data_IF_863138930338
#
_entry.id   IF_863138930338
#
_cell.length_a   1.000
_cell.length_b   1.000
_cell.length_c   1.000
_cell.angle_alpha   90.00
_cell.angle_beta   90.00
_cell.angle_gamma   90.00
#
_symmetry.space_group_name_H-M   'P 1'
#
loop_
_entity.id
_entity.type
_entity.pdbx_description
1 polymer ?
#
# COMPACT_ATOMS: atom_id res chain seq x y z
N UNK A 1 9.07 3.70 6.11
CA UNK A 1 8.05 3.30 7.64
C UNK A 1 6.59 4.09 7.54
N UNK A 2 5.69 3.45 7.24
CA UNK A 2 4.34 4.38 7.64
C UNK A 2 4.23 5.05 8.87
N UNK A 3 4.07 5.95 8.82
CA UNK A 3 3.65 7.15 10.36
C UNK A 3 2.96 6.57 11.20
N UNK A 4 2.10 5.45 10.71
CA UNK A 4 0.97 4.98 11.06
C UNK A 4 1.55 3.81 11.86
N UNK A 5 2.43 3.65 12.03
CA UNK A 5 2.94 2.36 12.98
C UNK A 5 3.52 3.45 14.52
N UNK A 6 3.82 4.63 14.13
CA UNK A 6 4.07 5.56 15.78
C UNK A 6 2.77 5.43 16.45
N UNK A 7 1.52 4.88 15.80
CA UNK A 7 0.17 5.00 16.85
C UNK A 7 0.65 3.42 17.77
N UNK A 8 1.36 2.66 17.59
CA UNK A 8 1.58 1.53 18.17
C UNK A 8 2.28 2.27 19.41
N UNK A 9 3.65 3.10 19.85
CA UNK A 9 3.92 3.07 21.28
C UNK A 9 2.82 3.98 21.63
N UNK A 10 2.37 5.18 21.19
CA UNK A 10 1.33 5.84 21.63
C UNK A 10 -0.12 5.25 21.88
N UNK A 11 -0.40 4.19 21.62
CA UNK A 11 -1.60 3.61 21.84
C UNK A 11 -1.03 2.90 23.57
N UNK A 12 -0.12 2.07 23.78
CA UNK A 12 0.20 1.96 24.68
C UNK A 12 0.17 2.85 26.00
N UNK A 13 0.66 3.94 25.98
CA UNK A 13 0.54 5.31 26.75
C UNK A 13 -0.47 5.19 27.13
N UNK A 14 -1.50 5.45 26.60
CA UNK A 14 -3.33 5.32 26.46
C UNK A 14 -3.81 5.00 27.04
N UNK A 15 -3.62 3.30 26.85
CA UNK A 15 -4.21 2.45 27.48
C UNK A 15 -4.79 2.48 28.56
N UNK A 16 -3.82 3.23 29.94
CA UNK A 16 -4.40 3.04 30.99
C UNK A 16 -5.49 4.32 31.54
N UNK A 17 -5.03 5.57 30.58
CA UNK A 17 -6.09 5.84 30.29
C UNK A 17 -7.89 6.16 29.66
N UNK A 18 -7.32 5.45 28.35
CA UNK A 18 -8.51 4.82 28.14
C UNK A 18 -9.65 3.70 29.07
N UNK A 19 -8.59 2.72 30.02
CA UNK A 19 -9.11 2.14 31.50
C UNK A 19 -9.96 3.04 32.39
N UNK A 20 -9.33 4.59 32.61
CA UNK A 20 -10.14 5.42 33.85
C UNK A 20 -11.26 5.90 32.60
N UNK A 21 -11.18 6.33 31.54
CA UNK A 21 -12.45 6.51 31.01
C UNK A 21 -13.05 5.82 30.38
N UNK A 22 -12.77 4.26 30.60
CA UNK A 22 -14.19 3.50 30.08
C UNK A 22 -15.81 3.81 30.72
N UNK A 23 -15.57 4.33 31.17
CA UNK A 23 -17.69 4.96 31.69
C UNK A 23 -18.00 5.71 30.54
N UNK A 24 -17.03 6.46 29.51
CA UNK A 24 -17.87 7.61 28.62
C UNK A 24 -17.76 6.65 27.28
N UNK A 25 -19.11 6.65 26.24
CA UNK A 25 -18.75 5.83 25.14
C UNK A 25 -17.90 6.61 24.49
N UNK A 26 -17.38 5.53 23.03
CA UNK A 26 -16.53 6.43 22.39
C UNK A 26 -17.58 7.02 21.48
N UNK A 27 -18.29 7.45 20.80
CA UNK A 27 -19.13 8.29 19.95
C UNK A 27 -19.41 9.44 20.71
N UNK A 28 -18.96 10.04 21.89
CA UNK A 28 -19.27 11.34 22.77
C UNK A 28 -18.04 11.75 22.65
N UNK A 29 -16.51 11.03 22.38
CA UNK A 29 -15.53 11.44 22.00
C UNK A 29 -14.99 11.77 20.86
N UNK A 30 -15.27 11.11 19.78
CA UNK A 30 -15.74 11.25 18.16
C UNK A 30 -16.52 12.53 18.23
N UNK A 31 -17.11 12.84 18.89
CA UNK A 31 -18.08 13.86 18.30
C UNK A 31 -17.64 15.43 19.04
N UNK A 32 -16.98 15.11 20.25
CA UNK A 32 -16.24 15.88 20.53
C UNK A 32 -14.96 16.59 20.28
N UNK A 33 -14.19 15.42 19.36
CA UNK A 33 -13.37 16.06 18.74
C UNK A 33 -13.79 16.73 16.91
N UNK A 34 -15.25 17.02 17.08
CA UNK A 34 -15.52 17.97 15.93
C UNK A 34 -15.54 18.99 16.46
N UNK A 35 -16.00 19.47 17.55
CA UNK A 35 -15.97 20.46 18.61
C UNK A 35 -14.24 21.56 18.99
N UNK A 36 -13.25 20.54 19.14
CA UNK A 36 -12.31 20.59 18.91
C UNK A 36 -11.20 21.12 17.78
N UNK A 37 -11.88 20.74 16.30
CA UNK A 37 -11.81 20.86 15.44
C UNK A 37 -12.22 22.42 14.40
N UNK A 38 -13.48 22.62 14.96
CA UNK A 38 -13.77 23.51 15.23
C UNK A 38 -13.22 25.08 15.76
N UNK A 39 -13.07 24.79 16.93
CA UNK A 39 -12.23 25.70 17.72
C UNK A 39 -10.77 25.48 16.98
N UNK A 40 -9.99 24.98 16.41
CA UNK A 40 -8.73 24.64 15.69
C UNK A 40 -8.89 25.35 14.46
N UNK A 41 -9.86 25.69 13.90
CA UNK A 41 -10.34 26.03 12.38
C UNK A 41 -10.41 27.77 12.82
N UNK A 42 -11.34 28.08 14.11
CA UNK A 42 -11.33 29.56 14.22
C UNK A 42 -9.52 29.99 14.82
N UNK A 43 -9.06 29.06 15.74
CA UNK A 43 -7.87 29.70 15.99
C UNK A 43 -7.04 30.11 14.37
N UNK A 44 -7.04 29.43 13.53
CA UNK A 44 -6.35 29.36 12.15
C UNK A 44 -7.32 31.00 11.67
N UNK A 45 -8.41 30.94 12.07
CA UNK A 45 -8.81 32.05 11.32
C UNK A 45 -8.54 33.46 11.57
N UNK A 46 -8.58 33.55 12.84
CA UNK A 46 -7.99 34.86 13.55
C UNK A 46 -6.39 34.76 14.08
N UNK A 47 -5.48 33.66 13.56
CA UNK A 47 -4.08 33.85 13.88
C UNK A 47 -3.37 35.02 13.46
N UNK A 48 -3.85 35.46 12.48
CA UNK A 48 -3.18 37.22 11.88
C UNK A 48 -3.07 38.11 13.07
N UNK A 49 -4.59 38.21 13.22
CA UNK A 49 -4.64 39.30 14.67
C UNK A 49 -3.86 38.97 16.38
N UNK A 50 -4.08 37.33 16.48
CA UNK A 50 -3.67 36.73 17.73
C UNK A 50 -3.14 35.58 17.41
N UNK A 51 -1.50 35.96 16.83
CA UNK A 51 -0.54 35.39 16.73
C UNK A 51 -0.33 33.85 17.50
N UNK A 52 -0.27 34.10 18.79
CA UNK A 52 -0.45 32.84 19.79
C UNK A 52 -1.75 31.76 19.37
N UNK A 53 -2.42 32.24 18.99
CA UNK A 53 -3.89 31.30 18.15
C UNK A 53 -2.71 30.03 17.21
N UNK A 54 -1.61 30.42 16.87
CA UNK A 54 -1.22 29.25 16.08
C UNK A 54 -0.73 28.26 16.84
N UNK A 55 -0.10 28.06 18.10
CA UNK A 55 0.59 27.22 18.87
C UNK A 55 -1.01 26.65 19.95
N UNK A 56 -1.76 27.61 20.16
CA UNK A 56 -3.22 26.79 20.52
C UNK A 56 -3.80 25.80 19.50
N UNK A 57 -3.45 25.98 18.15
CA UNK A 57 -4.55 25.26 17.33
C UNK A 57 -3.23 23.89 17.23
N UNK A 58 -2.05 24.18 17.40
CA UNK A 58 -1.02 22.92 17.68
C UNK A 58 -1.29 22.02 18.70
N UNK A 59 -1.18 22.73 19.43
CA UNK A 59 -2.11 22.11 20.88
C UNK A 59 -3.55 21.07 20.52
N UNK A 60 -4.69 21.99 19.98
CA UNK A 60 -5.67 21.28 19.59
C UNK A 60 -5.37 20.24 18.65
N UNK A 61 -4.71 20.29 17.73
CA UNK A 61 -4.53 19.52 16.66
C UNK A 61 -4.00 18.18 17.47
N UNK A 62 -3.25 18.41 18.58
CA UNK A 62 -2.31 17.00 19.48
C UNK A 62 -3.31 16.38 20.19
N UNK A 63 -4.19 17.30 21.14
CA UNK A 63 -5.60 16.75 21.78
C UNK A 63 -6.61 16.15 21.17
N UNK A 64 -6.83 16.84 19.59
CA UNK A 64 -8.02 15.94 19.06
C UNK A 64 -7.29 15.12 18.41
N UNK A 65 -5.85 14.36 18.21
CA UNK A 65 -5.33 12.93 17.87
C UNK A 65 -4.94 12.34 18.68
N UNK A 66 -5.38 12.81 20.06
CA UNK A 66 -5.69 11.69 21.65
C UNK A 66 -6.91 11.16 21.60
N UNK A 67 -7.97 12.46 21.47
CA UNK A 67 -9.26 11.49 21.47
C UNK A 67 -9.23 10.68 20.77
N UNK A 68 -8.81 11.17 19.29
CA UNK A 68 -9.26 10.05 18.19
C UNK A 68 -8.19 8.66 17.72
N UNK A 69 -7.51 8.52 19.38
CA UNK A 69 -6.76 7.33 20.00
C UNK A 69 -7.62 6.48 21.03
N UNK A 70 -8.00 7.51 21.74
CA UNK A 70 -9.00 6.76 23.09
C UNK A 70 -10.14 6.61 22.43
N UNK A 71 -10.96 6.97 21.21
CA UNK A 71 -12.09 6.59 21.01
C UNK A 71 -11.93 4.57 20.80
N UNK A 72 -10.82 4.79 19.64
CA UNK A 72 -10.47 3.68 18.83
C UNK A 72 -9.63 2.60 20.10
N UNK A 73 -9.10 2.62 21.22
CA UNK A 73 -8.89 1.99 22.29
C UNK A 73 -10.22 1.32 22.97
N UNK A 74 -10.90 2.40 23.60
CA UNK A 74 -12.22 2.12 23.88
C UNK A 74 -12.83 1.13 23.21
N UNK A 75 -13.62 1.35 21.70
CA UNK A 75 -14.10 0.84 21.00
C UNK A 75 -13.75 -0.82 20.69
N UNK A 76 -12.29 -0.82 20.84
CA UNK A 76 -11.50 -2.35 20.46
C UNK A 76 -11.96 -3.11 22.36
N UNK A 77 -11.73 -2.09 23.51
CA UNK A 77 -11.65 -2.89 24.70
C UNK A 77 -13.06 -3.44 25.00
N UNK A 78 -14.02 -2.28 24.89
CA UNK A 78 -15.84 -2.95 24.64
C UNK A 78 -16.44 -4.17 23.57
N UNK A 79 -15.19 -4.46 22.77
CA UNK A 79 -15.69 -5.75 21.94
C UNK A 79 -16.67 -4.98 20.65
N UNK A 80 -17.09 -4.13 20.92
CA UNK A 80 -18.07 -3.49 19.98
C UNK A 80 -17.29 -2.45 18.90
N UNK A 81 -17.06 -3.52 17.75
CA UNK A 81 -16.49 -3.74 16.50
C UNK A 81 -17.84 -3.51 15.47
N UNK A 82 -18.73 -2.66 15.94
CA UNK A 82 -20.27 -2.77 15.30
C UNK A 82 -20.14 -1.27 13.92
N UNK A 83 -20.56 -2.31 12.91
CA UNK A 83 -20.99 -1.40 11.46
C UNK A 83 -21.55 0.35 12.17
N UNK A 84 -21.96 0.18 13.23
CA UNK A 84 -22.86 1.77 13.64
C UNK A 84 -21.33 2.31 14.02
N UNK A 85 -20.62 1.79 14.69
CA UNK A 85 -19.42 2.81 15.01
C UNK A 85 -18.58 2.76 14.52
N UNK A 86 -18.38 2.14 12.85
CA UNK A 86 -17.59 2.37 11.69
C UNK A 86 -18.22 3.49 11.12
N UNK A 87 -19.21 3.93 11.07
CA UNK A 87 -19.80 4.96 10.62
C UNK A 87 -19.73 6.79 11.58
N UNK A 88 -19.91 6.07 12.66
CA UNK A 88 -20.05 6.79 14.23
C UNK A 88 -17.76 7.47 13.99
N UNK A 89 -17.51 6.61 14.07
CA UNK A 89 -15.71 6.93 13.93
C UNK A 89 -15.63 7.64 12.78
N UNK A 90 -15.94 7.16 11.34
CA UNK A 90 -15.28 7.90 10.65
C UNK A 90 -16.14 9.17 9.84
N UNK A 91 -17.33 9.22 10.21
CA UNK A 91 -17.97 11.19 9.67
C UNK A 91 -17.73 12.25 10.14
N UNK A 92 -17.75 11.97 11.70
CA UNK A 92 -17.04 13.22 12.34
C UNK A 92 -15.01 13.35 12.38
N UNK A 93 -14.91 12.54 12.26
CA UNK A 93 -13.64 12.58 11.45
C UNK A 93 -13.41 13.10 10.20
N UNK A 94 -13.96 13.06 9.33
CA UNK A 94 -14.42 13.70 7.97
C UNK A 94 -14.74 15.23 7.98
N UNK A 95 -15.58 15.42 8.84
CA UNK A 95 -16.05 16.99 9.39
C UNK A 95 -14.93 17.67 10.13
N UNK A 96 -14.39 17.06 10.82
CA UNK A 96 -13.35 17.70 11.52
C UNK A 96 -11.77 17.84 10.72
N UNK A 97 -11.76 16.79 10.30
CA UNK A 97 -10.34 17.59 9.13
C UNK A 97 -11.06 18.39 7.62
N UNK A 98 -12.25 18.65 7.35
CA UNK A 98 -12.80 19.62 6.76
C UNK A 98 -12.51 20.68 7.61
N UNK A 99 -13.30 20.85 8.31
CA UNK A 99 -13.32 21.89 9.70
C UNK A 99 -11.90 22.98 9.43
N UNK A 100 -10.79 21.98 9.89
CA UNK A 100 -9.71 22.61 10.25
C UNK A 100 -8.54 23.34 9.08
N UNK A 101 -8.78 22.38 8.02
CA UNK A 101 -8.42 22.88 7.11
C UNK A 101 -9.15 23.96 6.30
N UNK A 102 -10.27 23.99 6.30
CA UNK A 102 -11.37 25.42 6.03
C UNK A 102 -10.93 26.50 6.52
N UNK A 103 -10.44 26.53 8.07
CA UNK A 103 -9.90 27.36 8.76
C UNK A 103 -8.54 27.99 8.78
N UNK A 104 -7.66 26.70 8.00
CA UNK A 104 -6.54 27.62 7.17
C UNK A 104 -6.98 28.12 5.61
N UNK A 105 -8.02 27.42 5.52
CA UNK A 105 -8.39 28.59 3.50
C UNK A 105 -9.04 29.15 3.83
N UNK A 106 -9.54 29.81 5.03
CA UNK A 106 -10.25 31.10 4.87
C UNK A 106 -9.66 31.70 6.10
N UNK A 107 -8.33 31.86 6.45
CA UNK A 107 -7.70 32.54 7.36
C UNK A 107 -6.47 33.19 6.48
N UNK A 108 -6.54 35.02 6.73
CA UNK A 108 -5.53 35.57 5.51
C UNK A 108 -3.91 34.59 5.47
N UNK A 109 -3.76 33.35 6.10
CA UNK A 109 -2.67 33.01 5.87
C UNK A 109 -2.44 31.90 4.55
N UNK A 110 -3.32 31.72 3.61
CA UNK A 110 -3.87 31.05 2.72
C UNK A 110 -4.55 31.41 1.42
N UNK A 111 -4.18 31.40 0.36
CA UNK A 111 -5.39 31.66 -0.66
C UNK A 111 -6.20 30.93 -0.62
N UNK A 112 -7.87 31.01 -0.80
CA UNK A 112 -8.87 30.14 -0.73
C UNK A 112 -8.88 28.91 -1.50
N UNK A 113 -8.26 29.61 -2.77
CA UNK A 113 -8.74 28.56 -3.82
C UNK A 113 -7.35 26.95 -3.76
N UNK A 114 -6.28 27.77 -2.76
CA UNK A 114 -5.29 26.47 -2.81
C UNK A 114 -5.89 25.84 -1.83
N UNK A 115 -7.05 26.20 -0.33
CA UNK A 115 -7.28 25.98 0.28
C UNK A 115 -8.48 24.73 -0.04
N UNK A 116 -9.79 25.29 -0.58
CA UNK A 116 -10.28 24.26 -1.70
C UNK A 116 -9.95 22.98 -2.04
N UNK A 117 -8.83 23.37 -2.92
CA UNK A 117 -7.97 22.18 -3.66
C UNK A 117 -7.75 21.24 -2.83
N UNK A 118 -6.97 21.50 -1.63
CA UNK A 118 -6.89 21.13 -0.02
C UNK A 118 -7.32 19.83 0.24
N UNK A 119 -8.54 20.36 0.68
CA UNK A 119 -9.90 19.86 1.21
C UNK A 119 -10.15 18.92 0.16
N UNK A 120 -10.40 19.25 -1.64
CA UNK A 120 -10.78 18.18 -2.29
C UNK A 120 -10.32 16.97 -2.14
N UNK A 121 -8.89 17.17 -2.33
CA UNK A 121 -7.65 16.28 -2.03
C UNK A 121 -7.84 15.45 -0.91
N UNK A 122 -7.85 15.87 0.27
CA UNK A 122 -8.10 15.15 1.35
C UNK A 122 -8.99 14.41 1.42
N UNK A 123 -10.30 14.71 1.18
CA UNK A 123 -11.38 13.71 0.87
C UNK A 123 -11.39 13.05 -0.04
N UNK A 124 -10.74 12.96 -1.04
CA UNK A 124 -10.23 12.05 -2.13
C UNK A 124 -9.58 11.01 -1.73
N UNK A 125 -8.88 11.64 -0.64
CA UNK A 125 -7.41 10.58 0.03
C UNK A 125 -8.20 9.57 0.46
N UNK A 126 -9.16 10.16 1.38
CA UNK A 126 -10.29 9.23 2.32
C UNK A 126 -10.99 8.48 1.54
N UNK A 127 -12.00 8.91 0.62
CA UNK A 127 -12.71 8.69 0.03
C UNK A 127 -12.39 7.26 -0.53
N UNK A 128 -11.42 7.51 -1.39
CA UNK A 128 -10.56 6.23 -2.02
C UNK A 128 -9.84 5.49 -0.98
N UNK A 129 -9.53 5.34 0.47
CA UNK A 129 -9.38 4.37 1.39
C UNK A 129 -10.86 3.83 1.81
N UNK A 130 -11.72 4.53 1.29
CA UNK A 130 -13.30 3.90 1.83
C UNK A 130 -14.16 2.95 0.77
N UNK A 131 -13.68 3.44 -0.69
CA UNK A 131 -14.25 2.79 -1.95
C UNK A 131 -13.80 1.24 -1.98
N UNK A 132 -12.03 1.36 -1.11
CA UNK A 132 -11.72 -0.08 -1.05
C UNK A 132 -12.34 -1.28 -0.56
N UNK A 133 -13.05 -1.01 1.02
CA UNK A 133 -13.96 -1.41 1.57
C UNK A 133 -15.48 -1.83 0.57
N UNK A 134 -15.93 -0.75 0.08
CA UNK A 134 -17.46 -0.91 -0.28
C UNK A 134 -17.11 -1.58 -1.57
N UNK A 135 -16.05 -1.57 -2.05
CA UNK A 135 -15.38 -2.70 -3.46
C UNK A 135 -15.37 -4.41 -2.87
N UNK A 136 -15.42 -4.60 -1.46
CA UNK A 136 -14.82 -6.01 -0.83
C UNK A 136 -13.60 -5.80 -0.84
N UNK A 137 -12.55 -4.93 -1.64
CA UNK A 137 -11.42 -4.83 -1.70
C UNK A 137 -10.75 -4.39 -0.43
N UNK A 138 -9.11 -4.89 0.05
CA UNK A 138 -8.44 -4.64 1.30
C UNK A 138 -8.21 -2.69 1.24
N UNK A 139 -8.23 -2.53 2.51
CA UNK A 139 -8.57 -1.45 2.94
C UNK A 139 -7.37 -0.48 2.67
N UNK A 140 -6.72 0.10 1.70
CA UNK A 140 -5.27 0.78 1.11
C UNK A 140 -5.15 2.35 2.02
N UNK A 141 -4.53 1.60 3.12
CA UNK A 141 -3.51 3.32 4.24
C UNK A 141 -2.14 3.29 3.63
N UNK A 142 -1.81 2.98 2.44
CA UNK A 142 -0.55 3.32 1.90
C UNK A 142 -0.82 4.84 1.42
N UNK A 143 0.66 5.74 1.00
CA UNK A 143 0.48 6.86 0.80
C UNK A 143 1.38 7.73 1.57
N UNK A 144 1.87 8.78 0.94
CA UNK A 144 3.26 9.82 2.04
C UNK A 144 1.79 10.58 2.38
N UNK A 145 0.68 11.16 1.79
CA UNK A 145 -0.37 12.03 2.54
C UNK A 145 -1.50 10.89 3.35
N UNK A 146 -1.31 10.17 4.43
CA UNK A 146 -2.08 9.74 5.09
C UNK A 146 -2.98 10.89 6.26
N UNK A 147 -3.92 10.18 7.19
CA UNK A 147 -4.52 10.86 7.92
C UNK A 147 -3.50 11.41 9.36
N UNK A 148 -2.14 10.76 9.40
CA UNK A 148 -1.30 11.37 10.51
C UNK A 148 -0.54 12.04 9.74
N UNK A 149 0.00 11.92 8.83
CA UNK A 149 0.77 12.77 7.73
C UNK A 149 0.44 14.24 7.35
N UNK A 150 -0.68 14.13 7.47
CA UNK A 150 -1.51 15.52 7.18
C UNK A 150 -1.89 16.16 8.44
N UNK A 151 -1.71 15.58 9.41
CA UNK A 151 -1.88 16.50 10.75
C UNK A 151 -0.32 17.34 11.33
N UNK A 152 0.77 15.80 10.82
CA UNK A 152 1.86 16.09 10.95
C UNK A 152 2.72 17.47 10.15
N UNK A 153 2.26 17.52 9.23
CA UNK A 153 2.43 18.64 8.16
C UNK A 153 1.92 20.18 8.63
N UNK A 154 0.25 20.17 8.89
CA UNK A 154 -0.33 21.06 9.21
C UNK A 154 0.83 21.78 10.91
N UNK A 155 0.98 21.16 11.63
CA UNK A 155 1.49 21.17 13.03
C UNK A 155 2.59 21.96 12.32
N UNK A 156 4.08 21.12 11.58
CA UNK A 156 5.31 21.51 11.22
C UNK A 156 5.05 22.94 10.90
N UNK A 157 4.33 23.59 9.49
CA UNK A 157 4.12 24.09 9.10
C UNK A 157 3.48 25.53 9.55
N UNK A 158 2.53 25.43 10.37
CA UNK A 158 2.21 26.20 11.52
C UNK A 158 3.13 26.28 12.41
N UNK A 159 3.96 25.58 13.13
CA UNK A 159 4.90 25.70 13.81
C UNK A 159 6.24 26.83 12.75
N UNK A 160 6.54 26.80 11.42
CA UNK A 160 7.28 27.63 10.88
C UNK A 160 6.72 29.18 10.46
N UNK A 161 5.20 29.21 10.83
CA UNK A 161 4.65 29.79 10.36
C UNK A 161 4.83 30.85 11.88
N UNK A 162 4.53 30.65 12.92
CA UNK A 162 4.71 31.12 13.96
C UNK A 162 6.15 31.76 13.97
N UNK A 163 7.29 31.09 14.19
CA UNK A 163 8.30 31.40 14.14
C UNK A 163 8.68 32.82 12.73
N UNK A 164 8.25 32.35 11.57
CA UNK A 164 8.58 33.31 10.50
C UNK A 164 8.02 34.65 10.41
N UNK A 165 7.12 34.77 11.35
CA UNK A 165 6.28 36.52 11.59
C UNK A 165 4.72 35.93 11.23
N UNK A 166 3.92 36.12 12.19
CA UNK A 166 2.60 35.96 11.71
C UNK A 166 1.61 37.17 10.97
N UNK A 167 2.51 38.25 10.68
CA UNK A 167 2.46 38.87 9.68
C UNK A 167 2.32 38.89 7.95
N UNK A 168 1.97 37.55 7.77
CA UNK A 168 1.35 37.12 6.03
C UNK A 168 2.75 37.01 5.02
N UNK A 169 3.76 37.04 6.18
CA UNK A 169 4.84 36.87 5.21
C UNK A 169 5.26 36.12 4.24
N UNK A 170 5.18 36.16 3.11
CA UNK A 170 5.59 34.95 2.15
C UNK A 170 7.34 34.95 2.01
N UNK A 171 7.16 33.74 1.98
CA UNK A 171 8.36 32.90 2.45
C UNK A 171 9.00 32.51 0.73
N UNK A 172 9.79 33.10 -0.14
CA UNK A 172 9.89 32.55 -1.11
C UNK A 172 11.11 31.30 -1.37
N UNK A 173 10.67 30.42 -2.00
CA UNK A 173 11.07 28.98 -2.13
C UNK A 173 10.68 29.02 -3.58
N UNK A 174 12.12 28.09 -4.32
CA UNK A 174 11.90 27.70 -5.64
C UNK A 174 11.39 28.36 -6.86
N UNK A 175 11.45 30.23 -6.31
CA UNK A 175 10.97 31.20 -7.29
C UNK A 175 8.94 31.52 -7.02
N UNK A 176 9.02 30.80 -5.48
CA UNK A 176 7.82 31.21 -5.24
C UNK A 176 7.36 31.38 -3.99
N UNK A 177 6.78 32.70 -4.28
CA UNK A 177 6.05 33.25 -3.23
C UNK A 177 4.94 32.37 -2.40
N UNK A 178 4.97 32.33 -1.22
CA UNK A 178 3.57 31.89 -0.39
C UNK A 178 3.98 31.74 0.96
N UNK A 179 3.07 31.49 1.53
CA UNK A 179 3.21 31.53 3.45
C UNK A 179 3.52 30.34 3.43
N UNK A 180 3.96 29.69 4.68
CA UNK A 180 4.27 28.50 5.05
C UNK A 180 2.79 27.63 4.82
N UNK A 181 1.81 28.25 5.23
CA UNK A 181 0.52 27.50 5.10
C UNK A 181 0.35 27.17 4.30
N UNK A 182 0.30 27.99 3.11
CA UNK A 182 0.03 27.69 1.22
C UNK A 182 1.43 26.55 1.30
N UNK A 183 2.43 26.39 1.30
CA UNK A 183 3.11 25.89 0.85
C UNK A 183 2.85 24.03 1.82
N UNK A 184 2.20 24.53 3.55
CA UNK A 184 1.56 22.99 3.89
C UNK A 184 0.35 22.49 2.72
N UNK A 185 -0.50 22.93 2.19
CA UNK A 185 -1.48 22.93 1.07
C UNK A 185 -1.44 22.55 -0.11
N UNK A 186 -0.30 22.92 -0.63
CA UNK A 186 0.71 22.70 -1.96
C UNK A 186 0.99 20.98 -2.10
N UNK A 187 1.71 21.15 -0.28
CA UNK A 187 2.24 19.39 -0.13
C UNK A 187 1.52 18.71 -0.07
N UNK A 188 0.58 18.67 0.62
CA UNK A 188 -0.76 18.16 1.07
C UNK A 188 -1.86 17.96 -0.56
N UNK A 189 -1.96 18.62 -1.67
CA UNK A 189 -2.26 18.34 -2.91
C UNK A 189 -1.64 17.66 -3.50
N UNK A 190 -0.61 18.00 -3.93
CA UNK A 190 0.83 16.80 -4.41
C UNK A 190 1.13 15.52 -3.56
N UNK A 191 1.37 15.57 -2.66
CA UNK A 191 1.42 13.93 -2.08
C UNK A 191 0.33 13.37 -1.80
N UNK A 192 -1.31 14.40 -1.61
CA UNK A 192 -2.48 13.29 -1.72
C UNK A 192 -3.15 12.86 -3.00
N UNK A 193 -2.33 13.87 -4.21
CA UNK A 193 -2.86 12.97 -5.75
C UNK A 193 -2.07 11.78 -5.59
N UNK A 194 -0.83 12.17 -5.14
CA UNK A 194 0.18 10.80 -5.73
C UNK A 194 -0.63 9.36 -4.64
N UNK A 195 -1.20 10.10 -3.31
CA UNK A 195 -1.58 8.95 -2.45
C UNK A 195 -2.99 8.47 -3.11
N UNK A 196 -3.53 9.02 -3.49
CA UNK A 196 -4.67 8.54 -4.56
C UNK A 196 -4.72 7.90 -5.54
N UNK A 197 -3.69 7.88 -6.21
CA UNK A 197 -3.37 7.05 -8.14
C UNK A 197 -2.51 5.85 -7.03
N UNK A 198 -1.89 5.89 -5.91
CA UNK A 198 -1.16 4.58 -5.53
C UNK A 198 -2.38 3.91 -4.99
N UNK A 199 -3.39 4.38 -4.05
CA UNK A 199 -4.14 3.61 -3.51
C UNK A 199 -5.23 3.07 -4.82
N UNK A 200 -5.56 3.88 -5.38
CA UNK A 200 -6.43 3.17 -6.87
C UNK A 200 -5.43 1.99 -7.53
N UNK A 201 -4.26 1.98 -7.76
CA UNK A 201 -3.60 0.83 -8.46
C UNK A 201 -3.39 -0.06 -7.79
N UNK A 202 -3.29 -0.18 -6.16
CA UNK A 202 -3.55 -1.05 -5.29
C UNK A 202 -5.28 -1.73 -5.70
N UNK A 203 -6.27 -0.73 -5.25
CA UNK A 203 -7.60 -1.55 -5.35
C UNK A 203 -7.85 -2.06 -7.06
N UNK A 204 -7.22 -1.33 -8.06
CA UNK A 204 -7.66 -2.10 -9.20
C UNK A 204 -6.96 -3.26 -9.34
N UNK A 205 -5.57 -3.52 -8.96
CA UNK A 205 -5.18 -4.69 -8.84
C UNK A 205 -6.19 -6.00 -8.22
N UNK A 206 -6.22 -6.16 -7.18
CA UNK A 206 -6.44 -6.42 -5.99
C UNK A 206 -8.38 -6.69 -6.79
N UNK A 207 -8.93 -5.85 -7.67
CA UNK A 207 -10.34 -5.94 -7.99
C UNK A 207 -9.93 -7.29 -9.20
N UNK A 208 -9.17 -7.05 -10.22
CA UNK A 208 -8.08 -7.55 -11.10
C UNK A 208 -8.15 -9.49 -10.98
N UNK A 209 -7.66 -9.63 -9.14
CA UNK A 209 -7.22 -10.85 -8.86
C UNK A 209 -8.76 -11.78 -8.71
N UNK A 210 -9.57 -10.70 -8.07
CA UNK A 210 -10.82 -11.33 -7.49
C UNK A 210 -11.93 -11.64 -8.55
N UNK A 211 -11.89 -10.82 -9.93
CA UNK A 211 -12.45 -11.41 -10.93
C UNK A 211 -11.85 -12.27 -12.07
N UNK A 212 -10.92 -12.65 -11.47
CA UNK A 212 -9.93 -13.58 -12.19
C UNK A 212 -10.42 -15.04 -11.47
N UNK A 213 -10.54 -15.03 -10.37
CA UNK A 213 -9.97 -16.18 -9.36
C UNK A 213 -11.69 -16.43 -10.12
N UNK A 214 -12.85 -15.84 -9.92
CA UNK A 214 -14.16 -16.25 -10.24
C UNK A 214 -14.42 -16.56 -11.47
N UNK A 215 -13.73 -16.00 -12.09
CA UNK A 215 -13.69 -16.73 -14.10
C UNK A 215 -13.03 -17.84 -13.83
N UNK A 216 -11.79 -18.27 -12.69
CA UNK A 216 -11.44 -19.81 -13.19
C UNK A 216 -12.51 -20.65 -12.21
N UNK A 217 -13.33 -20.49 -11.03
CA UNK A 217 -14.25 -21.35 -11.01
C UNK A 217 -15.35 -22.07 -11.47
N UNK A 218 -15.66 -20.68 -12.87
CA UNK A 218 -16.99 -21.04 -12.94
C UNK A 218 -16.63 -21.62 -14.48
N UNK A 219 -15.23 -21.91 -14.58
CA UNK A 219 -14.82 -22.52 -16.33
C UNK A 219 -13.94 -23.81 -15.73
N UNK A 220 -13.78 -25.08 -15.58
CA UNK A 220 -12.74 -25.52 -15.81
C UNK A 220 -12.87 -26.39 -17.09
N UNK A 221 -11.29 -26.15 -18.14
CA UNK A 221 -10.86 -26.05 -18.67
C UNK A 221 -9.68 -26.91 -18.28
N UNK A 222 -9.34 -27.86 -17.87
CA UNK A 222 -7.42 -27.99 -18.08
C UNK A 222 -6.59 -27.44 -19.11
N UNK A 223 -5.46 -26.47 -18.96
CA UNK A 223 -5.47 -26.07 -19.80
C UNK A 223 -3.77 -26.89 -20.52
N UNK A 224 -3.02 -27.01 -21.93
CA UNK A 224 -2.31 -27.76 -22.06
C UNK A 224 -1.02 -27.19 -21.72
N UNK A 225 -1.03 -26.47 -20.41
CA UNK A 225 0.43 -26.07 -19.85
C UNK A 225 0.71 -26.80 -18.35
N UNK A 226 2.02 -26.56 -18.19
CA UNK A 226 2.41 -27.21 -17.11
C UNK A 226 3.55 -26.17 -16.16
N UNK A 227 3.32 -25.76 -14.94
CA UNK A 227 4.40 -25.13 -14.21
C UNK A 227 5.46 -26.27 -13.84
N UNK A 228 7.14 -26.57 -14.24
CA UNK A 228 8.01 -26.68 -13.52
C UNK A 228 8.78 -25.65 -12.46
N UNK A 229 9.25 -26.37 -11.61
CA UNK A 229 9.94 -25.59 -10.66
C UNK A 229 10.80 -26.00 -9.74
N UNK A 230 12.34 -25.63 -9.59
CA UNK A 230 12.83 -26.18 -8.38
C UNK A 230 13.13 -25.24 -7.51
N UNK A 231 13.26 -25.15 -5.74
CA UNK A 231 13.18 -24.27 -4.78
C UNK A 231 14.01 -24.30 -3.64
N UNK A 232 14.92 -23.68 -3.30
CA UNK A 232 15.76 -24.04 -2.23
C UNK A 232 15.10 -23.77 -0.74
N UNK A 233 14.84 -22.64 -0.80
CA UNK A 233 13.72 -21.92 0.38
C UNK A 233 12.03 -21.71 0.42
N UNK A 234 11.70 -22.52 -0.20
CA UNK A 234 9.77 -22.40 -0.90
C UNK A 234 9.33 -21.19 -1.22
N UNK A 235 10.25 -20.31 -1.38
CA UNK A 235 9.62 -18.82 -2.33
C UNK A 235 9.71 -19.51 -3.69
N UNK A 236 10.10 -19.86 -4.20
CA UNK A 236 9.94 -20.67 -5.70
C UNK A 236 8.63 -21.24 -6.36
N UNK A 237 8.31 -21.83 -4.72
CA UNK A 237 7.00 -23.26 -5.26
C UNK A 237 5.82 -22.43 -4.96
N UNK A 238 6.26 -21.22 -3.95
CA UNK A 238 4.76 -20.58 -3.58
C UNK A 238 4.44 -19.89 -4.59
N UNK A 239 5.44 -19.15 -5.33
CA UNK A 239 4.83 -17.90 -7.05
C UNK A 239 4.72 -19.27 -8.06
N UNK A 240 5.31 -20.37 -8.17
CA UNK A 240 4.89 -21.79 -8.86
C UNK A 240 3.58 -21.77 -8.78
N UNK A 241 3.29 -22.65 -7.72
CA UNK A 241 1.71 -22.72 -7.08
C UNK A 241 0.93 -21.43 -7.83
N UNK A 242 1.11 -20.29 -7.24
CA UNK A 242 0.27 -18.94 -7.66
C UNK A 242 0.50 -19.05 -9.06
N UNK A 243 1.25 -19.36 -9.82
CA UNK A 243 1.03 -19.30 -11.29
C UNK A 243 0.25 -20.31 -11.91
N UNK A 244 0.49 -21.49 -11.64
CA UNK A 244 0.03 -22.75 -11.85
C UNK A 244 -1.67 -22.52 -12.03
N UNK A 245 -2.08 -22.20 -10.78
CA UNK A 245 -3.37 -21.58 -10.10
C UNK A 245 -3.81 -21.02 -10.76
N UNK A 246 -2.82 -19.39 -11.84
CA UNK A 246 -3.80 -18.18 -12.79
C UNK A 246 -3.56 -18.49 -13.90
N UNK A 247 -3.08 -20.12 -14.11
CA UNK A 247 -3.01 -20.77 -15.40
C UNK A 247 -4.26 -21.78 -15.52
N UNK A 248 -4.55 -22.26 -14.41
CA UNK A 248 -5.25 -23.73 -14.24
C UNK A 248 -4.69 -25.14 -14.51
N UNK A 249 -3.13 -24.94 -14.41
CA UNK A 249 -2.79 -26.11 -14.84
C UNK A 249 -2.18 -26.95 -13.86
N UNK A 250 -1.46 -28.07 -14.01
CA UNK A 250 -0.54 -28.74 -12.46
C UNK A 250 0.76 -28.38 -12.80
N UNK A 251 1.38 -28.20 -11.27
CA UNK A 251 2.36 -27.66 -11.11
C UNK A 251 3.53 -29.16 -10.55
N UNK A 252 4.69 -29.21 -10.88
CA UNK A 252 5.77 -30.15 -10.22
C UNK A 252 6.82 -29.72 -9.86
N UNK A 253 7.50 -30.33 -9.13
CA UNK A 253 8.63 -29.98 -9.14
C UNK A 253 9.54 -30.88 -10.32
N UNK A 254 10.67 -30.41 -10.20
CA UNK A 254 12.21 -31.25 -10.81
C UNK A 254 12.24 -32.48 -10.34
N UNK A 255 11.84 -32.59 -9.13
CA UNK A 255 11.93 -33.88 -8.68
C UNK A 255 11.04 -35.01 -9.27
N UNK A 256 9.99 -34.62 -9.59
CA UNK A 256 8.84 -35.37 -9.59
C UNK A 256 9.09 -35.76 -10.99
N UNK A 257 8.59 -36.67 -11.47
CA UNK A 257 8.83 -37.61 -12.91
C UNK A 257 7.65 -37.01 -13.68
N UNK A 258 8.03 -36.60 -14.90
CA UNK A 258 6.39 -35.56 -15.72
C UNK A 258 6.69 -35.93 -17.16
N UNK A 259 5.87 -36.40 -18.25
CA UNK A 259 6.15 -36.28 -19.50
C UNK A 259 6.22 -34.74 -19.88
N UNK A 260 7.22 -34.07 -19.83
CA UNK A 260 6.23 -32.44 -20.29
C UNK A 260 6.35 -31.98 -21.84
N UNK A 261 6.72 -33.82 -22.93
CA UNK A 261 6.12 -33.21 -24.40
C UNK A 261 5.20 -32.80 -24.62
N UNK A 262 4.02 -33.55 -24.05
CA UNK A 262 2.53 -33.19 -24.28
C UNK A 262 1.87 -31.98 -23.89
N UNK A 263 2.67 -31.36 -23.21
CA UNK A 263 2.20 -29.39 -23.03
C UNK A 263 2.53 -28.61 -24.18
N UNK A 264 1.79 -27.95 -24.47
CA UNK A 264 1.71 -26.44 -25.75
C UNK A 264 2.31 -25.80 -24.87
N UNK A 265 2.63 -25.23 -23.42
CA UNK A 265 3.10 -24.58 -22.59
C UNK A 265 4.02 -24.74 -21.37
N UNK A 266 5.35 -24.70 -21.42
CA UNK A 266 5.67 -24.87 -19.71
C UNK A 266 7.02 -23.69 -19.35
N UNK A 267 6.45 -23.61 -18.02
CA UNK A 267 6.24 -22.37 -17.37
C UNK A 267 7.67 -23.33 -16.26
N UNK A 268 8.38 -22.80 -16.41
CA UNK A 268 9.95 -23.01 -15.90
C UNK A 268 10.82 -21.98 -14.60
N UNK A 269 10.76 -22.36 -13.54
CA UNK A 269 11.12 -21.97 -13.05
C UNK A 269 12.55 -21.89 -11.81
N UNK A 270 13.28 -21.30 -11.14
CA UNK A 270 13.95 -21.54 -10.04
C UNK A 270 14.30 -20.39 -9.25
N UNK A 271 15.00 -20.44 -8.05
CA UNK A 271 15.99 -19.59 -7.77
C UNK A 271 17.24 -18.56 -8.73
N UNK A 272 17.34 -17.25 -8.54
CA UNK A 272 18.36 -16.70 -8.93
C UNK A 272 19.33 -16.80 -8.49
N UNK A 273 20.57 -17.46 -8.30
CA UNK A 273 21.69 -17.96 -7.67
C UNK A 273 22.96 -16.98 -8.62
N UNK A 274 23.30 -15.69 -8.06
CA UNK A 274 24.02 -14.80 -8.78
C UNK A 274 24.22 -14.85 -10.14
N UNK A 275 22.60 -14.79 -10.61
CA UNK A 275 22.48 -14.69 -12.29
C UNK A 275 22.32 -16.34 -12.99
N UNK A 276 22.51 -16.93 -12.15
CA UNK A 276 22.10 -18.45 -12.60
C UNK A 276 20.41 -19.48 -12.02
N UNK A 277 20.56 -20.21 -12.74
CA UNK A 277 19.37 -20.87 -11.84
C UNK A 277 20.05 -22.11 -11.55
N UNK A 278 19.54 -22.88 -10.27
CA UNK A 278 19.72 -23.90 -9.32
C UNK A 278 20.71 -25.03 -10.36
N UNK A 279 22.11 -25.47 -9.79
CA UNK A 279 22.04 -26.75 -10.42
C UNK A 279 21.34 -27.78 -10.91
N UNK A 280 20.34 -27.89 -9.84
CA UNK A 280 19.35 -29.22 -10.28
C UNK A 280 18.75 -28.90 -11.77
N UNK A 281 18.16 -27.64 -11.91
CA UNK A 281 17.74 -27.12 -12.79
C UNK A 281 18.18 -27.46 -14.03
N UNK A 282 19.62 -27.06 -13.88
CA UNK A 282 20.44 -26.66 -15.03
C UNK A 282 20.35 -28.86 -15.73
N UNK A 283 20.53 -29.62 -14.72
CA UNK A 283 20.67 -31.18 -14.85
C UNK A 283 19.40 -31.61 -15.26
N UNK A 284 18.34 -30.95 -14.64
CA UNK A 284 16.81 -31.39 -15.37
C UNK A 284 16.82 -31.30 -16.74
N UNK A 285 17.51 -29.42 -17.16
CA UNK A 285 17.16 -29.40 -18.80
C UNK A 285 17.97 -30.51 -19.44
N UNK A 286 18.97 -30.35 -19.17
CA UNK A 286 20.19 -31.26 -20.34
C UNK A 286 19.35 -32.44 -20.12
N UNK A 287 19.01 -32.97 -19.36
CA UNK A 287 18.31 -34.52 -19.40
C UNK A 287 16.61 -34.74 -20.40
N UNK A 288 16.34 -33.27 -20.34
CA UNK A 288 14.71 -33.08 -20.68
C UNK A 288 14.79 -31.99 -21.52
N UNK A 289 14.43 -31.91 -23.10
CA UNK A 289 14.19 -30.92 -24.08
C UNK A 289 12.67 -31.04 -24.28
N UNK A 290 11.91 -30.21 -24.52
CA UNK A 290 10.65 -30.40 -24.76
C UNK A 290 10.68 -29.15 -26.54
N UNK A 291 10.37 -30.08 -27.68
CA UNK A 291 10.95 -29.19 -28.70
C UNK A 291 9.75 -28.23 -28.85
N UNK A 292 8.56 -28.87 -28.97
CA UNK A 292 6.98 -28.19 -29.11
C UNK A 292 6.74 -27.08 -28.37
N UNK A 293 7.11 -27.07 -27.53
CA UNK A 293 6.73 -26.23 -26.30
C UNK A 293 6.25 -24.33 -26.27
N UNK A 294 5.77 -23.82 -26.58
CA UNK A 294 6.26 -22.27 -26.06
C UNK A 294 6.59 -22.39 -24.19
N UNK A 295 7.71 -21.39 -24.26
CA UNK A 295 8.46 -21.66 -23.16
C UNK A 295 8.27 -20.08 -22.10
N UNK A 296 7.69 -20.33 -20.61
CA UNK A 296 8.02 -18.97 -19.94
C UNK A 296 9.20 -19.20 -19.01
N UNK A 297 9.82 -18.14 -18.56
CA UNK A 297 10.67 -18.50 -17.27
C UNK A 297 10.16 -17.49 -16.48
N UNK A 298 10.60 -17.99 -14.90
CA UNK A 298 10.07 -17.15 -13.44
C UNK A 298 11.36 -17.71 -12.98
N UNK A 299 11.73 -16.50 -12.03
CA UNK A 299 12.59 -16.56 -10.71
C UNK A 299 12.01 -16.09 -9.46
N UNK A 300 12.63 -16.51 -8.75
CA UNK A 300 12.81 -15.85 -7.27
C UNK A 300 13.49 -15.52 -6.71
N UNK A 301 14.56 -13.87 -6.28
CA UNK A 301 15.53 -13.75 -6.12
C UNK A 301 15.80 -12.83 -4.10
N UNK A 302 16.57 -13.08 -3.72
CA UNK A 302 16.77 -12.66 -2.51
C UNK A 302 17.71 -11.49 -2.32
N UNK A 303 18.28 -11.42 -3.12
CA UNK A 303 19.45 -10.24 -2.76
C UNK A 303 18.75 -8.78 -3.34
N UNK A 304 18.15 -7.58 -2.05
CA UNK A 304 18.02 -6.34 -3.00
C UNK A 304 18.93 -5.63 -3.93
N UNK A 305 18.44 -5.14 -4.93
CA UNK A 305 18.73 -4.50 -6.18
C UNK A 305 19.55 -5.71 -6.92
N UNK A 306 20.56 -6.40 -6.75
CA UNK A 306 21.18 -7.37 -7.77
C UNK A 306 20.28 -8.44 -7.68
N UNK A 307 19.58 -8.70 -6.77
CA UNK A 307 18.80 -9.81 -7.59
C UNK A 307 17.64 -9.44 -8.43
N UNK A 308 16.94 -8.09 -8.91
CA UNK A 308 16.14 -7.99 -9.71
C UNK A 308 17.06 -7.85 -10.83
N UNK A 309 18.31 -7.38 -10.90
CA UNK A 309 19.01 -6.81 -11.86
C UNK A 309 19.62 -7.95 -13.11
N UNK A 310 19.63 -8.91 -11.80
CA UNK A 310 20.18 -10.48 -12.22
C UNK A 310 19.02 -11.04 -12.81
N UNK A 311 17.80 -11.05 -12.57
CA UNK A 311 16.49 -12.02 -13.10
C UNK A 311 16.37 -12.14 -14.30
N UNK A 312 16.82 -11.32 -15.07
CA UNK A 312 16.83 -11.15 -16.35
C UNK A 312 17.52 -12.08 -16.68
N UNK A 313 18.94 -11.53 -16.86
CA UNK A 313 20.15 -12.86 -17.12
C UNK A 313 19.95 -14.25 -16.80
N UNK A 314 19.62 -14.73 -15.66
CA UNK A 314 19.00 -15.92 -15.35
C UNK A 314 17.96 -17.11 -15.58
N UNK A 315 16.71 -15.62 -16.09
CA UNK A 315 15.69 -16.17 -17.20
C UNK A 315 16.28 -16.63 -18.68
N UNK A 316 17.16 -15.76 -19.08
CA UNK A 316 17.55 -15.47 -20.51
C UNK A 316 18.11 -17.00 -20.04
N UNK A 317 19.26 -17.72 -19.26
CA UNK A 317 20.38 -18.71 -19.31
C UNK A 317 18.98 -19.88 -19.53
N UNK A 318 18.14 -20.23 -18.38
CA UNK A 318 17.31 -21.31 -18.44
C UNK A 318 16.60 -21.48 -19.90
N UNK A 319 16.33 -19.93 -20.86
CA UNK A 319 15.54 -20.32 -21.71
C UNK A 319 16.86 -20.58 -22.67
N UNK A 320 18.13 -20.42 -22.82
CA UNK A 320 19.11 -20.62 -23.92
C UNK A 320 19.10 -22.25 -23.84
N UNK A 321 19.35 -22.94 -22.38
CA UNK A 321 19.23 -24.23 -22.32
C UNK A 321 18.57 -25.03 -23.02
N UNK A 322 17.34 -24.59 -23.06
CA UNK A 322 16.26 -25.39 -24.46
C UNK A 322 16.32 -24.75 -26.25
N UNK A 323 17.18 -23.86 -25.93
CA UNK A 323 17.64 -22.83 -27.01
C UNK A 323 16.37 -21.69 -27.64
N UNK A 324 15.48 -21.59 -26.74
CA UNK A 324 14.29 -21.25 -26.62
C UNK A 324 14.26 -19.78 -26.55
N UNK A 325 13.37 -18.89 -26.91
CA UNK A 325 12.96 -17.23 -26.50
C UNK A 325 12.05 -17.53 -25.61
N UNK A 326 12.08 -16.89 -24.46
CA UNK A 326 10.79 -17.10 -23.82
C UNK A 326 9.57 -16.34 -24.12
N UNK A 327 8.15 -16.65 -24.12
CA UNK A 327 7.00 -15.91 -24.59
C UNK A 327 6.69 -14.91 -23.23
N UNK A 328 6.92 -15.20 -22.53
CA UNK A 328 6.61 -14.76 -20.72
C UNK A 328 8.04 -15.01 -19.94
N UNK A 329 8.31 -13.43 -18.95
CA UNK A 329 9.07 -13.51 -17.96
C UNK A 329 8.46 -12.82 -16.66
N UNK A 330 9.12 -13.78 -15.51
CA UNK A 330 8.51 -13.23 -14.28
C UNK A 330 9.25 -13.43 -13.15
N UNK A 331 9.32 -12.51 -12.61
CA UNK A 331 10.63 -11.86 -11.52
C UNK A 331 9.58 -11.32 -9.62
N UNK A 332 10.35 -12.69 -8.88
CA UNK A 332 9.27 -11.97 -7.47
C UNK A 332 10.72 -12.41 -6.39
N UNK A 333 10.43 -11.42 -5.55
CA UNK A 333 11.31 -11.06 -4.53
C UNK A 333 10.98 -12.07 -3.49
N UNK A 334 12.04 -12.84 -2.72
CA UNK A 334 11.67 -14.11 -1.64
C UNK A 334 12.77 -13.75 -0.28
N UNK A 335 12.38 -14.06 0.55
CA UNK A 335 13.49 -14.14 1.93
C UNK A 335 14.68 -15.03 1.48
N UNK A 336 15.45 -14.15 1.79
CA UNK A 336 16.99 -14.72 2.10
C UNK A 336 17.21 -15.57 3.52
N UNK A 337 17.56 -17.16 3.72
CA UNK A 337 17.58 -17.08 4.86
C UNK A 337 19.13 -16.38 5.62
N UNK A 338 20.09 -16.82 4.66
CA UNK A 338 21.77 -15.97 5.14
C UNK A 338 21.84 -14.34 5.28
N UNK A 339 20.95 -13.76 4.38
CA UNK A 339 21.17 -12.14 4.21
C UNK A 339 20.21 -11.82 5.16
N UNK A 340 19.16 -12.38 5.59
CA UNK A 340 17.92 -11.58 6.25
C UNK A 340 16.83 -10.75 5.34
N UNK A 341 17.19 -10.54 4.46
CA UNK A 341 16.88 -9.87 3.53
C UNK A 341 15.03 -10.33 2.81
N UNK A 342 14.23 -8.94 2.34
CA UNK A 342 13.16 -9.15 2.32
C UNK A 342 12.16 -10.30 3.13
N UNK A 343 12.01 -9.91 4.20
CA UNK A 343 12.01 -10.74 5.56
C UNK A 343 10.13 -10.45 5.40
N UNK A 344 9.26 -11.70 4.82
CA UNK A 344 7.60 -11.93 4.52
C UNK A 344 7.59 -11.97 3.44
N UNK A 345 8.45 -12.24 2.63
CA UNK A 345 8.21 -12.05 1.06
C UNK A 345 8.72 -13.78 0.49
N UNK A 346 8.02 -14.02 -0.66
CA UNK A 346 6.93 -13.34 -1.32
C UNK A 346 5.66 -13.35 0.11
N UNK A 347 5.05 -12.20 -0.46
CA UNK A 347 3.95 -12.10 0.49
C UNK A 347 2.44 -11.86 -0.54
N UNK A 348 1.41 -11.67 -0.17
CA UNK A 348 0.59 -11.62 -0.73
C UNK A 348 0.02 -10.41 -2.13
N UNK A 349 0.66 -9.70 -1.85
CA UNK A 349 0.79 -8.97 -3.10
C UNK A 349 1.80 -9.75 -4.13
N UNK A 350 2.74 -9.98 -3.66
CA UNK A 350 3.59 -10.63 -4.84
C UNK A 350 2.62 -12.00 -5.22
N UNK A 351 2.01 -13.34 -4.80
CA UNK A 351 1.61 -14.21 -4.97
C UNK A 351 0.35 -13.34 -5.33
N UNK A 352 -0.58 -12.57 -5.54
CA UNK A 352 -1.61 -11.80 -6.05
C UNK A 352 -1.08 -11.56 -7.97
N UNK A 353 0.64 -10.87 -7.78
CA UNK A 353 1.41 -10.88 -9.18
C UNK A 353 1.79 -11.87 -9.85
N UNK A 354 1.90 -13.08 -8.80
CA UNK A 354 2.40 -14.36 -9.36
C UNK A 354 0.97 -14.98 -10.44
N UNK A 355 -0.26 -14.79 -9.40
CA UNK A 355 -1.56 -15.26 -10.32
C UNK A 355 -2.05 -14.80 -11.29
N UNK A 356 -1.87 -13.26 -11.45
CA UNK A 356 -2.62 -12.82 -12.47
C UNK A 356 -1.56 -12.92 -13.66
N UNK A 357 0.17 -12.54 -13.38
CA UNK A 357 0.70 -13.59 -14.35
C UNK A 357 0.22 -14.60 -14.71
N UNK A 358 0.42 -15.54 -14.69
CA UNK A 358 -0.82 -17.08 -14.84
C UNK A 358 -1.81 -16.56 -15.30
N UNK A 359 -2.85 -15.91 -14.78
CA UNK A 359 -4.07 -15.66 -15.86
C UNK A 359 -3.70 -15.19 -17.15
N UNK A 360 -2.81 -14.08 -17.07
CA UNK A 360 -1.64 -13.20 -18.72
C UNK A 360 -1.78 -14.41 -19.57
N UNK A 361 -1.04 -15.75 -18.85
CA UNK A 361 -0.56 -16.81 -20.03
C UNK A 361 -1.66 -17.78 -20.07
N UNK A 362 -2.95 -17.83 -19.70
CA UNK A 362 -3.89 -19.04 -20.19
C UNK A 362 -4.30 -18.45 -21.53
N UNK A 363 -4.47 -16.63 -21.86
CA UNK A 363 -5.11 -16.61 -22.68
C UNK A 363 -4.25 -16.19 -23.78
N UNK A 364 -2.97 -16.73 -23.38
CA UNK A 364 -2.27 -16.78 -24.46
C UNK A 364 -2.10 -18.24 -25.18
N UNK A 365 -2.68 -19.49 -24.34
CA UNK A 365 -3.46 -20.53 -25.11
C UNK A 365 -4.29 -20.85 -25.74
N UNK A 366 -5.82 -20.35 -25.35
CA UNK A 366 -7.12 -20.14 -26.06
C UNK A 366 -6.78 -18.80 -27.24
#
# INVERSE_FOLDING_TARGET
MDMYLLKFPYRKILQPLAGKLGWLHPDIVSYFAVVVAAATAWCFYDSVNHPVLLIIAILLILFRMTLNTLDGIMAIQRGNLSLKGEIVNALPDRYSDILMIAGIALSPLCRNWLGIIAIGTMFLVSYTGMLGKALTVSWQHHGPMGKVERMVVIMVFTLVQFVVLPEKQMVQWFGIQATPMEWSMGIMTVLGQYTILRRLKGQLREIKYKEAVEKLDSGRNRSRAIVIYDSVTDNTRKVAEKIAEGIGCSVRSISETEDIGKYEMIVIGSPNIRKRPTPALQKYQDTNNPQSAKLVTFVTFGLPVWGQITSGTCMNLIAEAWNKKPVGRFSCPGYHQKYKTYKGRPNDKDLMDSFLFGVKLSKKLQ
#
